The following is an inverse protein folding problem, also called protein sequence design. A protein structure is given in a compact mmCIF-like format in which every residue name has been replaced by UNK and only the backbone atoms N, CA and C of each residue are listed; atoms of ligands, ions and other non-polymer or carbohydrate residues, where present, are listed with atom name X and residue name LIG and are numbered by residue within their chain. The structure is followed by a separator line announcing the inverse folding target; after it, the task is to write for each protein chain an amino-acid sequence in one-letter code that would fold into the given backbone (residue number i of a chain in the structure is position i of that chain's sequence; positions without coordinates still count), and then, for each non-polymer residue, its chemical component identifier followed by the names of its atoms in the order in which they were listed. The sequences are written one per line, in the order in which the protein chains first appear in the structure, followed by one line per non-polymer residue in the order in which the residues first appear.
data_IF_283287585555
#
_entry.id   IF_283287585555
#
_cell.length_a   1.000
_cell.length_b   1.000
_cell.length_c   1.000
_cell.angle_alpha   90.00
_cell.angle_beta   90.00
_cell.angle_gamma   90.00
#
_symmetry.space_group_name_H-M   'P 1'
#
loop_
_entity.id
_entity.type
_entity.pdbx_description
1 polymer ?
#
# COMPACT_ATOMS: atom_id res chain seq x y z
N UNK A 1 17.92 -50.85 2.17
CA UNK A 1 19.36 -50.31 1.22
C UNK A 1 19.15 -48.75 1.47
N UNK A 2 20.15 -47.98 2.40
CA UNK A 2 20.15 -46.74 2.78
C UNK A 2 20.81 -46.30 1.15
N UNK A 3 19.31 -45.50 0.56
CA UNK A 3 19.65 -44.74 -0.86
C UNK A 3 21.01 -43.68 -0.64
N UNK A 4 21.87 -43.67 -1.47
CA UNK A 4 23.12 -42.86 -0.79
C UNK A 4 22.62 -41.51 -1.10
N UNK A 5 22.79 -40.74 -0.52
CA UNK A 5 22.34 -39.26 -0.31
C UNK A 5 23.68 -38.39 -1.48
N UNK A 6 23.56 -38.36 -3.04
CA UNK A 6 24.38 -37.96 -3.84
C UNK A 6 24.05 -36.50 -4.23
N UNK A 7 25.41 -35.78 -3.72
CA UNK A 7 25.92 -34.31 -3.65
C UNK A 7 24.68 -33.43 -5.28
N UNK A 8 24.56 -34.08 -6.15
CA UNK A 8 23.54 -33.66 -7.15
C UNK A 8 21.90 -33.70 -6.82
N UNK A 9 21.70 -34.44 -5.79
CA UNK A 9 20.47 -34.94 -5.24
C UNK A 9 20.60 -33.61 -4.51
N UNK A 10 20.94 -33.27 -3.50
CA UNK A 10 21.08 -32.50 -2.07
C UNK A 10 21.42 -31.32 -3.29
N UNK A 11 22.09 -30.72 -4.30
CA UNK A 11 22.16 -29.92 -4.88
C UNK A 11 20.40 -29.30 -5.57
N UNK A 12 19.97 -30.11 -6.36
CA UNK A 12 18.64 -30.01 -6.72
C UNK A 12 17.71 -29.71 -5.36
N UNK A 13 17.31 -30.11 -4.47
CA UNK A 13 17.06 -29.90 -3.57
C UNK A 13 16.79 -28.87 -2.66
N UNK A 14 18.02 -28.57 -2.60
CA UNK A 14 18.26 -26.87 -2.06
C UNK A 14 17.28 -25.95 -3.45
N UNK A 15 18.17 -26.60 -4.29
CA UNK A 15 17.66 -25.14 -5.21
C UNK A 15 16.10 -24.99 -5.87
N UNK A 16 15.07 -26.60 -5.10
CA UNK A 16 14.14 -26.19 -5.14
C UNK A 16 13.51 -25.69 -4.25
N UNK A 17 13.85 -25.55 -3.15
CA UNK A 17 13.17 -24.98 -1.70
C UNK A 17 13.43 -23.45 -1.65
N UNK A 18 14.77 -23.11 -2.51
CA UNK A 18 15.36 -21.38 -2.23
C UNK A 18 15.02 -21.00 -3.22
N UNK A 19 15.13 -21.43 -4.58
CA UNK A 19 15.07 -20.38 -5.72
C UNK A 19 14.02 -20.51 -6.05
N UNK A 20 12.54 -21.55 -5.83
CA UNK A 20 11.29 -21.37 -6.62
C UNK A 20 10.38 -20.18 -6.12
N UNK A 21 10.62 -19.74 -4.98
CA UNK A 21 10.01 -19.22 -3.96
C UNK A 21 8.47 -19.88 -4.03
N UNK A 22 8.35 -20.70 -3.81
CA UNK A 22 7.11 -21.66 -3.91
C UNK A 22 6.04 -21.38 -3.39
N UNK A 23 6.13 -20.73 -2.19
CA UNK A 23 5.24 -20.34 -0.97
C UNK A 23 4.95 -18.95 -1.21
N UNK A 24 5.65 -17.69 -1.59
CA UNK A 24 5.26 -16.61 -1.99
C UNK A 24 4.15 -16.62 -3.31
N UNK A 25 5.11 -17.50 -4.35
CA UNK A 25 3.86 -17.22 -5.24
C UNK A 25 2.60 -17.69 -5.30
N UNK A 26 2.53 -19.26 -4.52
CA UNK A 26 1.16 -20.14 -4.12
C UNK A 26 0.59 -18.88 -3.24
N UNK A 27 0.82 -18.26 -1.90
CA UNK A 27 0.54 -17.35 -1.36
C UNK A 27 0.33 -15.94 -1.88
N UNK A 28 0.52 -15.44 -3.14
CA UNK A 28 -0.16 -14.32 -3.64
C UNK A 28 -0.74 -14.96 -5.06
N UNK A 29 -0.90 -16.09 -4.95
CA UNK A 29 -2.27 -16.75 -6.40
C UNK A 29 -3.31 -17.01 -5.55
N UNK A 30 -3.08 -17.41 -4.13
CA UNK A 30 -4.35 -17.69 -3.24
C UNK A 30 -5.04 -16.22 -2.68
N UNK A 31 -4.26 -15.00 -2.63
CA UNK A 31 -4.95 -14.15 -2.29
C UNK A 31 -5.33 -13.23 -3.89
N UNK A 32 -5.19 -13.55 -4.91
CA UNK A 32 -5.66 -12.31 -5.77
C UNK A 32 -6.80 -13.73 -6.62
N UNK A 33 -7.31 -14.87 -6.10
CA UNK A 33 -7.79 -16.13 -6.05
C UNK A 33 -8.91 -15.72 -5.51
N UNK A 34 -9.03 -15.54 -3.98
CA UNK A 34 -9.59 -15.27 -3.32
C UNK A 34 -10.63 -13.44 -3.03
N UNK A 35 -9.76 -12.77 -3.78
CA UNK A 35 -10.07 -11.73 -4.07
C UNK A 35 -11.06 -11.32 -5.13
N UNK A 36 -10.89 -12.80 -6.36
CA UNK A 36 -11.70 -12.65 -8.09
C UNK A 36 -12.62 -13.15 -7.48
N UNK A 37 -12.57 -14.40 -6.54
CA UNK A 37 -13.97 -15.60 -6.88
C UNK A 37 -15.23 -14.74 -5.80
N UNK A 38 -16.46 -15.05 -5.67
CA UNK A 38 -17.51 -14.66 -5.44
C UNK A 38 -17.82 -15.07 -3.92
N UNK A 39 -17.42 -16.31 -3.82
CA UNK A 39 -17.22 -17.10 -2.36
C UNK A 39 -15.97 -16.77 -1.29
N UNK A 40 -15.05 -15.93 -2.43
CA UNK A 40 -13.80 -15.87 -1.87
C UNK A 40 -13.09 -16.65 -0.96
N UNK A 41 -12.28 -16.76 0.01
CA UNK A 41 -11.25 -17.43 0.25
C UNK A 41 -11.97 -18.74 0.97
N UNK A 42 -13.24 -19.13 1.15
CA UNK A 42 -14.49 -20.07 0.66
C UNK A 42 -14.75 -21.06 -0.42
N UNK A 43 -14.04 -20.03 -1.53
CA UNK A 43 -14.73 -20.94 -2.25
C UNK A 43 -13.74 -22.54 -2.38
N UNK A 44 -14.09 -23.56 -2.97
CA UNK A 44 -13.33 -24.57 -3.71
C UNK A 44 -12.06 -24.62 -4.04
N UNK A 45 -11.95 -24.07 -5.22
CA UNK A 45 -10.73 -23.22 -5.60
C UNK A 45 -9.45 -22.79 -4.65
N UNK A 46 -10.02 -21.92 -4.23
CA UNK A 46 -9.07 -21.29 -3.24
C UNK A 46 -8.78 -22.15 -2.35
N UNK A 47 -9.51 -22.88 -1.21
CA UNK A 47 -9.03 -23.69 -0.68
C UNK A 47 -8.63 -24.59 -1.52
N UNK A 48 -8.44 -25.05 -2.50
CA UNK A 48 -7.09 -26.01 -2.94
C UNK A 48 -6.09 -25.46 -2.92
N UNK A 49 -6.05 -23.94 -3.33
CA UNK A 49 -4.43 -23.81 -3.80
C UNK A 49 -4.01 -23.00 -2.16
N UNK A 50 -5.10 -23.20 -0.89
CA UNK A 50 -4.80 -22.95 0.34
C UNK A 50 -4.41 -24.29 0.75
N UNK A 51 -3.98 -25.30 0.59
CA UNK A 51 -3.83 -26.52 0.75
C UNK A 51 -2.55 -26.75 -0.01
N UNK A 52 -1.89 -26.23 -0.83
CA UNK A 52 -1.07 -26.27 -1.41
C UNK A 52 -0.16 -25.46 -0.66
N UNK A 53 -0.57 -24.29 -0.73
CA UNK A 53 0.17 -23.11 0.39
C UNK A 53 0.76 -24.35 1.72
N UNK A 54 0.06 -24.89 2.31
CA UNK A 54 0.45 -25.81 3.29
C UNK A 54 0.86 -26.38 2.92
N UNK A 55 1.10 -27.16 1.62
CA UNK A 55 2.23 -27.64 1.47
C UNK A 55 3.42 -27.83 1.17
N UNK A 56 3.17 -26.06 0.79
CA UNK A 56 4.96 -25.22 0.03
C UNK A 56 5.60 -24.89 1.84
N UNK A 57 5.14 -24.87 2.76
CA UNK A 57 5.47 -24.67 3.86
C UNK A 57 6.23 -25.66 4.53
N UNK A 58 5.45 -26.59 4.13
CA UNK A 58 6.12 -28.24 4.99
C UNK A 58 7.28 -28.98 4.21
N UNK A 59 7.36 -28.09 2.78
CA UNK A 59 7.99 -29.22 1.96
C UNK A 59 9.73 -29.25 2.12
N UNK A 60 10.09 -28.10 2.55
CA UNK A 60 11.72 -28.07 3.46
C UNK A 60 11.66 -29.88 4.15
N UNK A 61 10.74 -29.67 4.88
CA UNK A 61 10.60 -30.75 5.87
C UNK A 61 10.44 -32.27 5.08
N UNK A 62 9.22 -32.38 4.65
CA UNK A 62 8.65 -33.73 3.48
C UNK A 62 9.49 -33.99 2.70
N UNK A 63 9.85 -32.98 1.92
CA UNK A 63 10.54 -33.36 0.18
C UNK A 63 9.19 -33.57 -0.79
N UNK A 64 7.98 -32.92 -0.29
CA UNK A 64 6.61 -33.30 -1.37
C UNK A 64 6.10 -32.10 -2.04
N UNK A 65 6.50 -31.57 -3.45
CA UNK A 65 6.68 -30.66 -3.71
C UNK A 65 4.89 -30.16 -3.36
N UNK A 66 4.53 -28.82 -3.53
CA UNK A 66 2.79 -28.42 -3.66
C UNK A 66 2.52 -28.61 -4.78
N UNK A 67 1.24 -28.88 -5.00
CA UNK A 67 0.07 -29.17 -6.48
C UNK A 67 -0.54 -27.82 -6.30
N UNK A 68 -0.55 -26.70 -7.50
CA UNK A 68 -1.31 -25.96 -7.47
C UNK A 68 -2.35 -26.49 -8.38
N UNK A 69 -3.42 -26.20 -8.37
CA UNK A 69 -4.59 -26.61 -9.20
C UNK A 69 -4.45 -25.84 -10.67
N UNK A 70 -4.15 -26.32 -12.23
CA UNK A 70 -4.37 -26.05 -13.11
C UNK A 70 -5.65 -24.62 -13.46
N UNK A 71 -6.87 -25.49 -13.11
CA UNK A 71 -7.94 -24.25 -13.13
C UNK A 71 -7.45 -22.82 -12.21
N UNK A 72 -7.31 -22.68 -11.32
CA UNK A 72 -6.35 -21.78 -10.48
C UNK A 72 -5.47 -21.07 -11.43
N UNK A 73 -4.66 -21.32 -11.57
CA UNK A 73 -3.64 -20.77 -12.88
C UNK A 73 -4.31 -20.44 -14.54
N UNK A 74 -5.47 -20.54 -14.73
CA UNK A 74 -5.92 -20.70 -15.97
C UNK A 74 -7.09 -19.12 -15.37
N UNK A 75 -7.69 -18.87 -14.12
CA UNK A 75 -8.50 -18.42 -13.90
C UNK A 75 -7.74 -16.50 -13.98
N UNK A 76 -6.29 -16.71 -13.44
CA UNK A 76 -5.53 -15.57 -12.97
C UNK A 76 -5.17 -15.26 -14.20
N UNK A 77 -4.76 -16.02 -15.20
CA UNK A 77 -4.05 -15.75 -16.32
C UNK A 77 -5.65 -14.89 -17.43
N UNK A 78 -6.52 -15.19 -17.27
CA UNK A 78 -7.34 -14.95 -17.61
C UNK A 78 -7.98 -13.43 -17.22
N UNK A 79 -8.10 -13.59 -15.90
CA UNK A 79 -8.70 -12.22 -15.23
C UNK A 79 -8.21 -11.34 -14.64
N UNK A 80 -6.26 -11.51 -14.23
CA UNK A 80 -5.54 -10.69 -13.85
C UNK A 80 -5.64 -10.69 -12.41
N UNK A 81 -4.62 -9.68 -11.49
CA UNK A 81 -4.98 -9.60 -10.34
C UNK A 81 -5.08 -8.19 -9.91
N UNK A 82 -5.72 -8.46 -8.67
CA UNK A 82 -6.46 -7.21 -7.85
C UNK A 82 -5.48 -6.24 -8.03
N UNK A 83 -6.13 -4.99 -8.52
CA UNK A 83 -4.91 -3.76 -8.25
C UNK A 83 -4.16 -3.38 -6.88
N UNK A 84 -4.78 -3.87 -5.95
CA UNK A 84 -3.84 -3.67 -4.31
C UNK A 84 -2.50 -4.26 -4.50
N UNK A 85 -1.90 -5.65 -5.20
CA UNK A 85 -0.94 -5.90 -5.21
C UNK A 85 -0.16 -5.65 -6.50
N UNK A 86 -0.78 -4.52 -6.79
CA UNK A 86 0.58 -3.28 -7.76
C UNK A 86 1.54 -4.16 -8.66
N UNK A 87 0.65 -5.21 -9.39
CA UNK A 87 1.75 -5.99 -9.97
C UNK A 87 1.93 -5.43 -11.61
N UNK A 88 2.86 -4.32 -11.82
CA UNK A 88 2.86 -3.31 -13.00
C UNK A 88 2.94 -4.39 -14.20
N UNK A 89 3.55 -5.56 -14.53
CA UNK A 89 4.10 -6.01 -15.42
C UNK A 89 2.69 -7.07 -15.99
N UNK A 90 1.55 -7.05 -15.30
CA UNK A 90 0.37 -8.00 -15.45
C UNK A 90 -1.00 -6.78 -15.41
N UNK A 91 -1.75 -7.74 -16.26
CA UNK A 91 -2.85 -6.79 -16.21
C UNK A 91 -3.70 -6.88 -15.08
N UNK A 92 -4.17 -5.89 -14.69
CA UNK A 92 -4.68 -5.75 -12.99
C UNK A 92 -6.26 -4.93 -13.42
N UNK A 93 -7.34 -5.65 -12.29
CA UNK A 93 -8.63 -5.06 -11.85
C UNK A 93 -8.52 -4.27 -11.06
N UNK A 94 -9.33 -4.03 -10.95
CA UNK A 94 -10.06 -2.75 -9.94
C UNK A 94 -10.89 -3.41 -8.42
N UNK A 95 -10.04 -4.02 -7.65
CA UNK A 95 -11.03 -4.47 -6.73
C UNK A 95 -11.75 -3.93 -6.03
N UNK A 96 -13.76 -4.60 -6.20
CA UNK A 96 -14.67 -4.15 -5.32
C UNK A 96 -14.78 -4.69 -3.67
N UNK A 97 -13.69 -5.19 -3.12
CA UNK A 97 -13.01 -5.85 -2.13
C UNK A 97 -12.47 -4.67 -1.10
N UNK A 98 -12.55 -4.97 0.06
CA UNK A 98 -12.12 -4.18 1.52
C UNK A 98 -10.50 -4.07 1.11
N UNK A 99 -9.91 -4.74 0.43
CA UNK A 99 -8.57 -4.58 0.37
C UNK A 99 -8.56 -3.21 -1.11
N UNK A 100 -9.06 -3.75 -1.66
CA UNK A 100 -8.96 -2.79 -2.91
C UNK A 100 -9.48 -1.54 -2.43
N UNK A 101 -10.57 -1.07 -1.99
CA UNK A 101 -10.93 0.21 -1.40
C UNK A 101 -9.55 0.95 -0.33
N UNK A 102 -9.05 -0.02 0.65
CA UNK A 102 -8.28 0.88 1.54
C UNK A 102 -7.17 0.87 0.45
N UNK A 103 -6.68 0.08 -0.37
CA UNK A 103 -5.33 0.32 -1.11
C UNK A 103 -5.75 1.61 -2.22
N UNK A 104 -6.65 2.10 -2.62
CA UNK A 104 -6.94 3.22 -3.03
C UNK A 104 -6.72 4.51 -2.56
N UNK A 105 -7.68 4.34 -1.39
CA UNK A 105 -7.80 5.21 -0.40
C UNK A 105 -6.39 5.67 0.28
N UNK A 106 -5.52 4.51 0.80
CA UNK A 106 -4.25 4.72 1.01
C UNK A 106 -3.28 5.49 0.15
N UNK A 107 -3.09 5.03 -1.10
CA UNK A 107 -2.60 5.81 -2.49
C UNK A 107 -2.97 7.25 -2.58
N UNK A 108 -4.63 7.01 -2.11
CA UNK A 108 -4.92 8.86 -2.45
C UNK A 108 -4.64 9.88 -1.28
N UNK A 109 -3.94 9.89 -0.05
CA UNK A 109 -3.42 10.18 1.13
C UNK A 109 -1.71 10.19 0.64
N UNK A 110 -0.94 8.75 -0.07
CA UNK A 110 0.17 8.62 -0.08
C UNK A 110 0.60 10.18 -1.23
N UNK A 111 -0.18 10.36 -2.71
CA UNK A 111 -0.14 11.39 -3.26
C UNK A 111 -0.39 12.56 -3.18
N UNK A 112 -1.87 12.73 -1.78
CA UNK A 112 -1.71 14.23 -1.13
C UNK A 112 -0.37 14.52 -0.40
N UNK A 113 -0.46 14.08 0.68
CA UNK A 113 1.31 14.10 1.18
C UNK A 113 2.54 14.64 0.72
N UNK A 114 2.89 13.69 -0.79
CA UNK A 114 3.98 14.43 -1.67
C UNK A 114 3.76 15.55 -2.18
N UNK A 115 2.77 15.81 -2.84
CA UNK A 115 2.29 17.02 -3.77
C UNK A 115 2.00 18.41 -2.18
N UNK A 116 1.59 18.44 -0.75
CA UNK A 116 2.02 18.97 -0.42
C UNK A 116 3.53 19.41 0.47
N UNK A 117 4.28 17.97 0.20
CA UNK A 117 5.74 18.31 0.80
C UNK A 117 6.46 19.14 -0.03
N UNK A 118 6.19 18.79 -1.68
CA UNK A 118 6.32 19.51 -2.62
C UNK A 118 6.16 21.05 -2.27
N UNK A 119 5.19 21.69 -2.48
CA UNK A 119 4.77 22.79 -2.50
C UNK A 119 5.10 23.40 -1.07
N UNK A 120 5.28 23.06 0.08
CA UNK A 120 5.68 23.61 0.99
C UNK A 120 7.22 23.70 0.96
N UNK A 121 7.70 22.64 0.46
CA UNK A 121 9.51 23.17 0.02
C UNK A 121 9.68 24.07 -1.32
N UNK A 122 8.80 24.51 -1.65
CA UNK A 122 8.94 25.30 -3.04
C UNK A 122 8.68 26.78 -2.21
N UNK A 123 8.41 27.40 -0.94
CA UNK A 123 8.23 28.41 -0.61
C UNK A 123 9.53 29.08 -0.40
N UNK A 124 10.02 29.69 -1.22
CA UNK A 124 11.54 30.85 -1.04
C UNK A 124 11.59 31.63 0.54
N UNK A 125 10.71 31.48 1.11
CA UNK A 125 10.38 32.31 2.10
C UNK A 125 10.51 31.37 3.65
N UNK A 126 11.25 30.26 3.58
CA UNK A 126 10.64 29.20 4.90
C UNK A 126 12.14 29.45 6.23
N UNK A 127 12.48 30.90 5.80
CA UNK A 127 13.43 31.23 6.96
C UNK A 127 12.59 32.14 7.70
N UNK A 128 11.42 32.40 7.56
CA UNK A 128 10.74 33.44 8.21
C UNK A 128 10.60 33.26 9.83
N UNK A 129 11.70 34.04 10.63
CA UNK A 129 11.63 33.70 11.99
C UNK A 129 10.32 33.78 12.56
N UNK A 130 9.66 33.02 13.09
CA UNK A 130 8.50 33.29 13.55
C UNK A 130 7.98 34.02 15.17
N UNK A 131 9.50 34.00 15.98
CA UNK A 131 10.02 34.73 17.00
C UNK A 131 9.68 36.23 16.86
N UNK A 132 9.64 36.77 15.55
CA UNK A 132 9.42 38.37 15.53
C UNK A 132 8.34 38.70 15.63
N UNK A 133 7.32 37.64 15.24
CA UNK A 133 5.94 37.89 14.77
C UNK A 133 5.49 38.55 16.57
N UNK A 134 4.72 39.73 16.59
CA UNK A 134 4.15 40.46 17.47
C UNK A 134 2.77 40.01 17.32
N UNK A 135 2.08 39.04 18.67
CA UNK A 135 0.96 38.33 18.42
C UNK A 135 -0.01 39.31 19.17
N UNK A 136 0.57 40.60 19.71
CA UNK A 136 0.00 41.33 20.09
C UNK A 136 -0.99 42.29 18.83
N UNK A 137 -1.51 41.58 18.13
CA UNK A 137 -2.94 42.52 17.19
C UNK A 137 -4.02 41.62 17.63
N UNK A 138 -4.48 42.45 18.99
CA UNK A 138 -5.85 43.34 19.26
C UNK A 138 -7.02 42.06 19.72
N UNK A 139 -7.01 41.99 20.72
CA UNK A 139 -8.31 42.39 21.51
C UNK A 139 -8.51 43.75 22.02
N UNK A 140 -9.03 44.53 21.11
CA UNK A 140 -9.75 46.02 21.31
C UNK A 140 -9.04 46.89 20.95
N UNK A 141 -7.70 47.53 20.09
CA UNK A 141 -7.43 48.59 19.90
C UNK A 141 -7.66 48.90 18.44
N UNK A 142 -8.54 50.07 18.36
CA UNK A 142 -8.73 50.65 17.58
C UNK A 142 -8.14 51.39 16.10
N UNK A 143 -7.36 51.13 16.35
CA UNK A 143 -6.07 51.94 15.50
C UNK A 143 -4.87 50.59 15.01
N UNK A 144 -5.27 50.02 14.44
CA UNK A 144 -4.73 48.65 13.63
C UNK A 144 -4.54 49.34 12.08
N UNK A 145 -3.28 49.72 11.71
CA UNK A 145 -2.77 50.49 10.25
C UNK A 145 -3.05 49.57 8.90
N UNK A 146 -3.00 49.43 7.80
CA UNK A 146 -3.94 48.81 6.98
C UNK A 146 -2.62 48.02 6.48
N UNK A 147 -1.43 48.29 6.68
CA UNK A 147 -0.68 47.24 6.69
C UNK A 147 -0.25 46.20 7.18
N UNK A 148 -0.48 46.32 9.03
CA UNK A 148 -0.65 45.70 9.91
C UNK A 148 -1.83 44.54 9.33
N UNK A 149 -2.96 45.02 8.93
CA UNK A 149 -4.31 44.45 8.75
C UNK A 149 -4.20 43.26 7.44
N UNK A 150 -3.34 43.75 6.56
CA UNK A 150 -3.13 43.23 5.54
C UNK A 150 -2.19 41.96 5.37
N UNK A 151 -1.13 42.35 6.77
CA UNK A 151 -0.10 41.36 7.14
C UNK A 151 -0.68 40.11 7.40
N UNK A 152 -1.53 40.89 8.67
CA UNK A 152 -2.23 39.80 9.75
C UNK A 152 -3.82 38.87 8.74
N UNK A 153 -4.07 38.95 7.95
CA UNK A 153 -4.94 38.27 6.37
C UNK A 153 -3.61 37.69 5.56
N UNK A 154 -2.55 38.33 5.63
CA UNK A 154 -1.75 36.93 4.66
C UNK A 154 -1.19 36.08 5.62
N UNK A 155 -0.62 36.20 6.66
CA UNK A 155 -0.60 35.19 7.72
C UNK A 155 -1.46 33.93 8.20
N UNK A 156 -2.54 34.94 8.62
CA UNK A 156 -4.09 33.92 8.86
C UNK A 156 -4.36 32.91 7.41
N UNK A 157 -4.00 33.73 6.22
CA UNK A 157 -4.72 32.58 4.97
C UNK A 157 -3.36 32.16 4.66
N UNK A 158 -1.94 32.06 4.94
CA UNK A 158 -1.04 30.79 4.93
C UNK A 158 -1.33 30.03 6.31
N UNK A 159 -1.59 30.43 7.42
CA UNK A 159 -1.94 29.29 8.03
C UNK A 159 -3.46 28.61 8.02
N UNK A 160 -4.11 29.44 7.60
CA UNK A 160 -5.58 28.30 7.41
C UNK A 160 -5.53 27.54 6.25
N UNK A 161 -4.55 27.90 5.35
CA UNK A 161 -4.06 26.91 4.49
C UNK A 161 -2.82 25.64 4.48
N UNK A 162 -2.37 26.13 5.41
CA UNK A 162 -1.71 24.84 5.42
C UNK A 162 -2.13 24.08 7.02
N UNK A 163 -3.17 24.01 7.71
CA UNK A 163 -4.02 23.89 8.41
C UNK A 163 -4.91 23.20 7.92
N UNK A 164 -5.33 23.94 6.69
CA UNK A 164 -6.39 22.65 5.47
C UNK A 164 -5.50 21.39 5.23
N UNK A 165 -4.35 21.58 4.80
CA UNK A 165 -3.50 20.83 4.16
C UNK A 165 -3.76 19.53 5.17
N UNK A 166 -3.42 20.00 6.61
CA UNK A 166 -3.19 19.02 7.67
C UNK A 166 -4.58 18.04 7.86
N UNK A 167 -5.63 18.93 7.46
CA UNK A 167 -7.10 18.47 7.93
C UNK A 167 -7.19 17.59 7.27
N UNK A 168 -6.56 17.81 5.76
CA UNK A 168 -7.15 16.66 4.82
C UNK A 168 -6.45 15.38 4.99
N UNK A 169 -4.80 15.49 5.54
CA UNK A 169 -3.93 14.39 5.73
C UNK A 169 -4.49 14.05 6.73
N UNK A 170 -5.21 14.43 7.27
CA UNK A 170 -6.08 13.37 8.71
C UNK A 170 -7.11 13.05 8.49
N UNK A 171 -7.83 13.43 7.20
CA UNK A 171 -9.18 13.21 6.78
C UNK A 171 -9.82 13.56 7.30
N UNK A 172 -10.05 14.63 8.54
CA UNK A 172 -11.38 15.69 8.92
C UNK A 172 -11.44 16.83 7.98
N UNK A 173 -12.65 16.93 7.94
CA UNK A 173 -14.07 17.54 7.14
C UNK A 173 -13.31 19.23 7.56
N UNK A 174 -13.33 19.91 7.08
CA UNK A 174 -13.68 21.66 7.39
C UNK A 174 -14.90 22.00 6.79
N UNK A 175 -16.09 21.90 7.75
CA UNK A 175 -17.16 22.99 7.68
C UNK A 175 -16.96 24.48 7.35
#
# INVERSE_FOLDING_TARGET
KSEQFSNEKLSRFISMVFAGDLLGRIASMHLALSDFLPSGARDQLACKVAEAQSYAVDFPKTGIPPRVPEEAMRALSKEGYPDFMDKRDKMNYSSNKALGFLYRRARSFDFSYTSVAQHASMDPNSKQDLSSVDIRIVSGSRTATEAQRKEAKRLYEWYWSSLRALMISFGLKSD
#
